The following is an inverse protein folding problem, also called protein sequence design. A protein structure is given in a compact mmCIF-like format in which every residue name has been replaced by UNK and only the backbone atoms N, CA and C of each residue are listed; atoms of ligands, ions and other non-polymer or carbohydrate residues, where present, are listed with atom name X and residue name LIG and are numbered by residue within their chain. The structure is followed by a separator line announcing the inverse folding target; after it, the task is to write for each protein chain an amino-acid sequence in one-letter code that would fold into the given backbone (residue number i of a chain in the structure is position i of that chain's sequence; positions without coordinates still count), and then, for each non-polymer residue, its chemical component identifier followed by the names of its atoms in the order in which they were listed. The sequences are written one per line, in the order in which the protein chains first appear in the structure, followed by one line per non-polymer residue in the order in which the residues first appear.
data_IF_241582598371
#
_entry.id   IF_241582598371
#
_cell.length_a   1.000
_cell.length_b   1.000
_cell.length_c   1.000
_cell.angle_alpha   90.00
_cell.angle_beta   90.00
_cell.angle_gamma   90.00
#
_symmetry.space_group_name_H-M   'P 1'
#
loop_
_entity.id
_entity.type
_entity.pdbx_description
1 polymer ?
#
# COMPACT_ATOMS: atom_id res chain seq x y z
N UNK A 1 -9.26 -20.41 2.18
CA UNK A 1 -10.54 -20.12 2.57
C UNK A 1 -10.37 -19.29 4.19
N UNK A 2 -9.42 -19.43 4.83
CA UNK A 2 -9.02 -18.81 5.98
C UNK A 2 -9.19 -17.09 6.03
N UNK A 3 -9.27 -16.07 4.90
CA UNK A 3 -10.11 -15.13 4.91
C UNK A 3 -11.65 -14.84 4.77
N UNK A 4 -12.44 -15.67 4.15
CA UNK A 4 -13.44 -15.58 4.29
C UNK A 4 -14.38 -15.91 5.97
N UNK A 5 -13.93 -16.83 6.26
CA UNK A 5 -14.28 -17.13 7.79
C UNK A 5 -13.87 -16.43 8.71
N UNK A 6 -12.70 -15.93 8.32
CA UNK A 6 -11.89 -14.49 9.58
C UNK A 6 -13.36 -13.37 9.20
N UNK A 7 -12.95 -12.94 7.97
CA UNK A 7 -14.27 -12.18 7.58
C UNK A 7 -15.74 -12.11 8.00
N UNK A 8 -16.54 -13.32 7.69
CA UNK A 8 -17.68 -13.87 8.77
C UNK A 8 -17.95 -13.10 9.78
N UNK A 9 -16.79 -13.93 10.57
CA UNK A 9 -16.74 -13.85 12.03
C UNK A 9 -16.70 -12.19 12.70
N UNK A 10 -15.52 -11.49 11.66
CA UNK A 10 -15.32 -10.06 12.08
C UNK A 10 -16.55 -9.36 11.79
N UNK A 11 -17.70 -10.01 11.17
CA UNK A 11 -18.85 -9.29 10.67
C UNK A 11 -19.87 -9.65 12.07
N UNK A 12 -20.04 -10.78 11.95
CA UNK A 12 -20.96 -11.40 13.09
C UNK A 12 -20.81 -11.23 14.68
N UNK A 13 -19.39 -10.82 15.17
CA UNK A 13 -18.98 -10.98 16.31
C UNK A 13 -19.05 -9.90 17.13
N UNK A 14 -19.04 -8.58 16.36
CA UNK A 14 -19.55 -7.67 16.92
C UNK A 14 -20.99 -7.11 16.96
N UNK A 15 -21.85 -7.59 16.21
CA UNK A 15 -23.03 -7.46 16.29
C UNK A 15 -23.87 -8.87 17.09
N UNK A 16 -23.24 -9.53 17.59
CA UNK A 16 -23.69 -10.51 18.40
C UNK A 16 -23.26 -10.08 19.62
N UNK A 17 -22.03 -9.40 20.02
CA UNK A 17 -21.77 -8.71 21.70
C UNK A 17 -22.60 -8.11 21.94
N UNK A 18 -22.41 -6.94 20.67
CA UNK A 18 -23.51 -5.32 21.27
C UNK A 18 -24.99 -6.08 21.83
N UNK A 19 -25.47 -7.29 20.94
CA UNK A 19 -26.68 -7.83 21.35
C UNK A 19 -26.97 -8.59 22.56
N UNK A 20 -25.47 -9.02 23.13
CA UNK A 20 -25.61 -9.90 23.98
C UNK A 20 -25.37 -9.41 25.41
N UNK A 21 -24.89 -7.99 25.34
CA UNK A 21 -24.07 -7.09 26.31
C UNK A 21 -25.07 -5.85 26.45
N UNK A 22 -26.22 -5.78 27.71
CA UNK A 22 -26.91 -4.76 27.54
C UNK A 22 -26.43 -3.17 27.95
N UNK A 23 -24.77 -3.75 28.67
CA UNK A 23 -24.39 -2.79 29.82
C UNK A 23 -23.30 -1.97 28.87
N UNK A 24 -22.89 -2.20 27.41
CA UNK A 24 -22.54 -1.37 26.15
C UNK A 24 -23.57 -0.29 25.44
N UNK A 25 -22.72 0.80 26.00
CA UNK A 25 -23.53 2.27 25.50
C UNK A 25 -23.69 2.04 23.57
N UNK A 26 -24.27 3.01 23.67
CA UNK A 26 -25.02 3.31 22.32
C UNK A 26 -23.38 3.99 21.35
N UNK A 27 -22.64 4.26 22.29
CA UNK A 27 -20.99 4.94 21.48
C UNK A 27 -20.41 3.86 21.01
N UNK A 28 -20.00 3.00 21.96
CA UNK A 28 -19.05 1.91 22.00
C UNK A 28 -19.94 0.74 21.07
N UNK A 29 -21.24 0.45 21.56
CA UNK A 29 -21.97 -0.11 20.15
C UNK A 29 -21.98 0.06 19.18
N UNK A 30 -21.82 1.38 18.46
CA UNK A 30 -21.46 2.38 17.04
C UNK A 30 -20.51 2.22 16.59
N UNK A 31 -19.06 2.26 17.38
CA UNK A 31 -18.21 2.16 17.28
C UNK A 31 -17.24 0.46 17.51
N UNK A 32 -18.33 -0.42 17.60
CA UNK A 32 -18.21 -1.72 17.34
C UNK A 32 -18.22 -2.11 16.32
N UNK A 33 -20.05 -1.83 15.78
CA UNK A 33 -20.13 -1.88 14.78
C UNK A 33 -20.03 -1.52 13.49
N UNK A 34 -19.10 -0.24 13.73
CA UNK A 34 -18.24 0.31 12.55
C UNK A 34 -17.43 -0.72 12.11
N UNK A 35 -17.01 -0.33 10.46
CA UNK A 35 -16.05 -1.18 9.85
C UNK A 35 -15.15 -0.92 9.97
N UNK A 36 -14.13 -1.66 10.33
CA UNK A 36 -12.71 -2.17 10.50
C UNK A 36 -12.16 -0.78 9.67
N UNK A 37 -10.52 -0.60 10.34
CA UNK A 37 -9.82 0.30 9.00
C UNK A 37 -8.90 -0.86 8.47
N UNK A 38 -8.73 -0.24 7.24
CA UNK A 38 -8.25 -1.35 5.97
C UNK A 38 -6.64 -1.42 6.68
N UNK A 39 -6.38 -2.84 6.33
CA UNK A 39 -5.14 -3.04 7.02
C UNK A 39 -4.18 -3.32 5.87
N UNK A 40 -3.12 -2.08 6.18
CA UNK A 40 -1.98 -1.53 5.25
C UNK A 40 -0.32 -2.43 6.11
N UNK A 41 -0.84 -3.92 6.39
CA UNK A 41 0.22 -4.56 6.89
C UNK A 41 0.46 -5.50 5.80
N UNK A 42 -0.89 -5.99 4.82
CA UNK A 42 -0.83 -6.76 3.14
C UNK A 42 0.38 -6.21 2.57
N UNK A 43 1.03 -5.41 2.38
CA UNK A 43 2.21 -4.98 1.86
C UNK A 43 3.30 -5.61 1.87
N UNK A 44 3.27 -5.56 3.57
CA UNK A 44 4.37 -6.49 3.89
C UNK A 44 4.45 -8.02 3.31
N UNK A 45 3.29 -8.85 3.53
CA UNK A 45 2.62 -10.16 3.61
C UNK A 45 3.09 -10.27 1.37
N UNK A 46 2.63 -9.13 1.12
CA UNK A 46 2.66 -9.62 -0.68
C UNK A 46 4.57 -9.97 -0.46
N UNK A 47 5.22 -8.76 -0.08
CA UNK A 47 6.79 -8.51 0.06
C UNK A 47 7.63 -10.33 0.15
N UNK A 48 6.53 -10.67 1.28
CA UNK A 48 7.30 -11.56 1.97
C UNK A 48 7.13 -12.98 1.32
N UNK A 49 5.93 -12.95 0.60
CA UNK A 49 5.65 -14.10 -0.37
C UNK A 49 6.63 -13.92 -2.10
N UNK A 50 6.79 -12.89 -2.15
CA UNK A 50 7.42 -12.15 -3.19
C UNK A 50 9.42 -12.95 -2.89
N UNK A 51 9.83 -12.78 -1.66
CA UNK A 51 11.14 -12.88 -1.48
C UNK A 51 10.87 -14.48 -1.31
N UNK A 52 9.78 -14.98 -0.60
CA UNK A 52 9.90 -16.61 -0.26
C UNK A 52 9.90 -16.65 -1.97
N UNK A 53 9.91 -16.65 -2.85
CA UNK A 53 9.47 -17.24 -4.32
C UNK A 53 10.98 -17.20 -4.68
N UNK A 54 11.25 -15.73 -4.85
CA UNK A 54 12.76 -15.56 -5.00
C UNK A 54 13.85 -16.33 -4.27
N UNK A 55 13.91 -16.64 -3.30
CA UNK A 55 14.51 -17.60 -2.26
C UNK A 55 14.39 -18.96 -2.87
N UNK A 56 13.26 -19.09 -3.37
CA UNK A 56 13.08 -20.85 -3.57
C UNK A 56 13.69 -20.92 -5.13
N UNK A 57 13.59 -19.73 -5.95
CA UNK A 57 14.05 -19.95 -7.57
C UNK A 57 15.73 -19.84 -7.07
N UNK A 58 15.92 -19.44 -6.20
CA UNK A 58 17.91 -19.70 -6.06
C UNK A 58 17.99 -20.65 -5.06
N UNK A 59 17.18 -21.90 -4.78
CA UNK A 59 17.64 -23.14 -4.05
C UNK A 59 17.14 -24.31 -5.09
N UNK A 60 15.95 -24.19 -5.29
CA UNK A 60 15.17 -25.37 -6.81
C UNK A 60 15.28 -24.81 -8.23
N UNK A 61 15.47 -25.95 -8.38
CA UNK A 61 15.81 -26.04 -10.02
C UNK A 61 14.46 -26.25 -10.89
N UNK A 62 13.80 -27.46 -10.06
CA UNK A 62 12.34 -28.00 -10.76
C UNK A 62 11.38 -27.31 -10.89
N UNK A 63 10.91 -26.74 -12.24
CA UNK A 63 9.48 -26.17 -12.08
C UNK A 63 9.16 -24.79 -11.67
N UNK A 64 9.96 -24.16 -11.83
CA UNK A 64 10.32 -22.76 -11.87
C UNK A 64 8.84 -21.98 -12.11
N UNK A 65 8.54 -22.19 -13.51
CA UNK A 65 7.73 -21.66 -14.46
C UNK A 65 5.93 -22.10 -13.65
N UNK A 66 5.77 -23.27 -12.55
CA UNK A 66 5.05 -22.90 -12.25
C UNK A 66 4.45 -22.36 -11.03
N UNK A 67 5.84 -22.48 -10.05
CA UNK A 67 6.05 -21.83 -9.21
C UNK A 67 4.88 -19.70 -8.76
N UNK A 68 6.21 -19.78 -10.39
CA UNK A 68 5.41 -17.88 -10.82
C UNK A 68 4.06 -18.08 -11.11
N UNK A 69 3.63 -19.06 -11.66
CA UNK A 69 2.39 -18.90 -12.21
C UNK A 69 1.77 -18.61 -10.90
N UNK A 70 1.71 -19.89 -9.82
CA UNK A 70 0.98 -19.61 -8.74
C UNK A 70 1.14 -18.74 -7.97
N UNK A 71 2.26 -17.91 -7.68
CA UNK A 71 2.29 -16.70 -7.33
C UNK A 71 1.67 -15.70 -7.91
N UNK A 72 1.49 -15.80 -9.65
CA UNK A 72 0.94 -14.59 -10.60
C UNK A 72 -0.28 -14.88 -10.05
N UNK A 73 -1.06 -16.03 -10.01
CA UNK A 73 -2.26 -15.63 -9.66
C UNK A 73 -2.95 -15.34 -7.99
N UNK A 74 -2.08 -16.27 -7.35
CA UNK A 74 -2.34 -15.58 -5.67
C UNK A 74 -2.21 -14.62 -5.80
N UNK A 75 -1.61 -12.72 -6.44
CA UNK A 75 -1.59 -11.82 -6.35
C UNK A 75 -2.60 -11.17 -6.87
N UNK A 76 -3.23 -11.81 -8.03
CA UNK A 76 -4.43 -11.16 -8.64
C UNK A 76 -5.87 -11.46 -8.00
N UNK A 77 -5.40 -12.81 -7.17
CA UNK A 77 -6.43 -13.02 -6.05
C UNK A 77 -6.87 -12.14 -4.83
N UNK A 78 -5.23 -11.79 -4.14
CA UNK A 78 -5.01 -10.84 -3.77
C UNK A 78 -5.64 -9.11 -4.02
N UNK A 79 -5.47 -8.99 -4.90
CA UNK A 79 -5.80 -7.56 -5.51
C UNK A 79 -7.08 -7.88 -5.71
N UNK A 80 -7.69 -8.68 -6.44
CA UNK A 80 -9.01 -8.91 -6.42
C UNK A 80 -10.06 -8.23 -4.98
N UNK A 81 -9.61 -9.25 -3.92
CA UNK A 81 -10.10 -9.35 -2.53
C UNK A 81 -10.11 -8.43 -2.08
N UNK A 82 -9.08 -7.67 -1.91
CA UNK A 82 -9.09 -6.45 -1.45
C UNK A 82 -9.27 -4.68 -2.13
N UNK A 83 -9.25 -5.02 -3.39
CA UNK A 83 -10.15 -4.20 -3.80
C UNK A 83 -11.54 -4.23 -3.44
N UNK A 84 -12.16 -5.18 -3.14
CA UNK A 84 -13.82 -5.43 -2.92
C UNK A 84 -13.70 -5.33 -1.35
N UNK A 85 -12.71 -5.68 -0.86
CA UNK A 85 -12.65 -4.81 0.91
C UNK A 85 -12.46 -3.75 0.90
N UNK A 86 -11.91 -3.39 0.29
CA UNK A 86 -11.66 -1.88 0.24
C UNK A 86 -13.17 -0.86 -0.09
N UNK A 87 -13.57 -1.17 -0.83
CA UNK A 87 -15.07 -0.55 -1.36
C UNK A 87 -16.16 -1.13 -0.81
N UNK A 88 -16.08 -2.08 -0.31
CA UNK A 88 -17.30 -2.45 0.66
C UNK A 88 -17.22 -2.68 1.90
N UNK A 89 -16.20 -2.53 2.60
CA UNK A 89 -15.92 -3.44 3.99
C UNK A 89 -15.29 -2.50 4.98
N UNK A 90 -14.50 -1.12 4.20
CA UNK A 90 -13.42 -0.49 4.84
C UNK A 90 -14.23 0.81 5.38
N UNK A 91 -14.02 1.24 6.67
CA UNK A 91 -14.32 2.85 6.97
C UNK A 91 -13.26 3.20 6.03
N UNK A 92 -14.06 4.90 5.60
CA UNK A 92 -13.71 6.03 4.95
C UNK A 92 -12.15 6.20 5.86
N UNK A 93 -10.92 5.59 5.29
CA UNK A 93 -9.57 6.18 5.62
C UNK A 93 -8.83 7.41 4.91
N UNK A 94 -8.48 7.95 5.80
CA UNK A 94 -7.60 9.45 5.03
C UNK A 94 -6.21 9.27 5.60
N UNK A 95 -5.89 8.37 4.24
CA UNK A 95 -4.11 7.90 4.17
C UNK A 95 -3.70 9.90 3.56
N UNK A 96 -3.02 10.47 4.25
CA UNK A 96 -1.91 11.65 3.96
C UNK A 96 -0.83 11.86 3.11
N UNK A 97 -0.55 10.35 3.61
CA UNK A 97 1.12 10.35 2.70
C UNK A 97 1.18 9.03 1.51
N UNK A 98 2.09 9.29 0.55
CA UNK A 98 2.25 8.06 0.14
C UNK A 98 3.32 7.26 0.63
N UNK A 99 3.75 7.42 1.78
CA UNK A 99 5.44 7.02 2.17
C UNK A 99 5.59 5.63 2.34
N UNK A 100 4.16 4.98 2.51
CA UNK A 100 4.43 3.25 3.04
C UNK A 100 4.05 3.20 1.47
N UNK A 101 3.59 3.18 0.26
CA UNK A 101 4.08 2.77 -1.00
C UNK A 101 5.35 2.89 -1.65
N UNK A 102 5.96 4.09 -0.80
CA UNK A 102 7.09 4.17 -1.54
C UNK A 102 8.47 3.27 -0.60
N UNK A 103 7.87 3.23 0.37
CA UNK A 103 8.52 2.23 1.36
C UNK A 103 8.73 0.61 0.56
N UNK A 104 7.60 0.27 0.35
CA UNK A 104 6.92 -0.95 -0.17
C UNK A 104 8.21 -1.34 -1.44
N UNK A 105 7.94 -0.37 -2.52
CA UNK A 105 8.72 -0.41 -3.71
C UNK A 105 10.54 -0.34 -2.93
N UNK A 106 10.77 0.36 -2.27
CA UNK A 106 12.09 -0.02 -2.04
C UNK A 106 12.55 -0.68 -1.52
N UNK A 107 11.87 -1.39 -0.77
CA UNK A 107 12.06 -2.92 -0.38
C UNK A 107 11.69 -3.87 -1.12
N UNK A 108 10.86 -3.73 -2.26
CA UNK A 108 10.70 -5.07 -3.60
C UNK A 108 12.11 -4.93 -4.43
N UNK A 109 12.82 -3.62 -4.42
CA UNK A 109 14.17 -3.81 -4.92
C UNK A 109 15.02 -4.45 -4.72
N UNK A 110 14.88 -5.06 -3.45
CA UNK A 110 16.23 -6.38 -2.91
C UNK A 110 15.68 -7.95 -3.65
N UNK A 111 14.38 -7.74 -3.42
CA UNK A 111 13.92 -9.27 -3.96
C UNK A 111 14.25 -9.42 -5.56
N UNK A 112 14.14 -8.45 -6.43
CA UNK A 112 13.98 -8.11 -7.58
C UNK A 112 15.68 -8.48 -8.16
N UNK A 113 16.58 -7.71 -7.51
CA UNK A 113 17.66 -8.11 -8.10
C UNK A 113 18.18 -9.12 -7.57
N UNK A 114 17.73 -9.96 -6.45
CA UNK A 114 18.22 -11.43 -6.13
C UNK A 114 17.59 -12.21 -7.54
N UNK A 115 16.08 -11.78 -7.45
CA UNK A 115 15.81 -12.35 -8.99
C UNK A 115 16.57 -12.13 -10.09
N UNK A 116 17.00 -11.11 -10.74
CA UNK A 116 18.08 -11.11 -11.25
C UNK A 116 19.64 -11.70 -11.57
N UNK A 117 19.96 -11.60 -10.17
CA UNK A 117 21.41 -12.35 -10.14
C UNK A 117 21.21 -13.94 -10.62
N UNK A 118 20.08 -14.23 -9.97
CA UNK A 118 19.69 -15.96 -9.58
C UNK A 118 19.23 -16.13 -11.70
N UNK A 119 18.32 -15.50 -11.78
CA UNK A 119 18.78 -15.52 -13.48
C UNK A 119 19.83 -15.73 -14.46
N UNK A 120 20.91 -14.78 -13.91
CA UNK A 120 22.22 -14.96 -14.99
C UNK A 120 22.40 -16.18 -14.00
N UNK A 121 22.49 -17.05 -13.36
CA UNK A 121 22.85 -18.32 -12.66
C UNK A 121 22.43 -18.89 -13.63
N UNK A 122 20.97 -19.36 -14.06
CA UNK A 122 19.87 -20.30 -14.74
C UNK A 122 20.62 -19.84 -16.35
N UNK A 123 20.56 -19.05 -16.49
CA UNK A 123 21.14 -19.07 -18.07
C UNK A 123 22.27 -19.21 -18.52
N UNK A 124 23.59 -19.62 -17.21
CA UNK A 124 24.75 -20.31 -17.38
C UNK A 124 24.14 -21.39 -17.47
N UNK A 125 23.82 -22.12 -16.43
CA UNK A 125 23.56 -23.49 -16.37
C UNK A 125 22.79 -24.17 -17.72
N UNK A 126 21.88 -23.70 -17.72
CA UNK A 126 21.02 -24.18 -18.95
C UNK A 126 21.98 -23.83 -20.48
N UNK A 127 22.93 -22.72 -20.27
CA UNK A 127 23.97 -22.95 -21.41
C UNK A 127 24.66 -24.19 -21.55
N UNK A 128 25.56 -24.77 -20.13
CA UNK A 128 26.59 -26.16 -20.32
C UNK A 128 25.57 -26.86 -20.39
N UNK A 129 24.09 -27.38 -20.39
CA UNK A 129 23.47 -28.01 -20.91
C UNK A 129 23.15 -28.24 -22.19
N UNK A 130 23.58 -27.33 -22.99
CA UNK A 130 23.44 -27.30 -24.40
C UNK A 130 22.32 -26.19 -25.07
N UNK A 131 21.40 -26.05 -24.58
CA UNK A 131 19.90 -26.09 -25.08
C UNK A 131 20.23 -24.09 -25.59
N UNK A 132 20.93 -23.67 -25.08
CA UNK A 132 21.15 -22.19 -25.18
C UNK A 132 22.39 -22.20 -26.17
N UNK A 133 22.80 -23.00 -27.00
CA UNK A 133 23.98 -22.53 -27.99
C UNK A 133 23.80 -21.82 -29.34
N UNK A 134 22.82 -21.76 -29.78
CA UNK A 134 22.16 -21.28 -31.23
C UNK A 134 21.98 -19.79 -30.74
N UNK A 135 21.49 -19.40 -29.92
CA UNK A 135 21.43 -18.04 -28.83
C UNK A 135 22.61 -17.56 -29.05
N UNK A 136 23.14 -18.08 -27.94
CA UNK A 136 24.64 -18.00 -27.57
C UNK A 136 25.47 -17.68 -28.94
N UNK A 137 25.51 -18.58 -29.88
CA UNK A 137 26.19 -18.47 -31.09
C UNK A 137 26.31 -17.30 -31.84
N UNK A 138 24.94 -16.99 -31.65
CA UNK A 138 24.30 -15.85 -32.49
C UNK A 138 24.73 -14.42 -31.70
N UNK A 139 24.67 -14.25 -30.63
CA UNK A 139 25.02 -13.26 -29.95
C UNK A 139 26.62 -13.21 -29.50
N UNK A 140 27.37 -13.67 -29.43
CA UNK A 140 28.77 -14.28 -29.49
C UNK A 140 29.26 -13.91 -30.90
N UNK A 141 28.63 -14.02 -31.90
CA UNK A 141 29.34 -13.63 -33.27
C UNK A 141 28.45 -12.27 -33.70
N UNK A 142 27.68 -11.83 -32.88
CA UNK A 142 27.04 -10.59 -33.35
C UNK A 142 28.31 -9.66 -31.88
N UNK A 143 28.61 -9.59 -30.99
CA UNK A 143 29.21 -9.14 -29.79
C UNK A 143 30.79 -8.75 -30.66
N UNK A 144 31.32 -10.27 -31.08
CA UNK A 144 32.59 -10.21 -32.07
C UNK A 144 33.04 -9.29 -32.99
N UNK A 145 31.55 -8.33 -33.86
CA UNK A 145 31.39 -7.88 -34.54
C UNK A 145 31.57 -6.28 -34.32
N UNK A 146 31.44 -6.25 -33.20
CA UNK A 146 30.87 -5.12 -32.45
C UNK A 146 31.88 -4.98 -31.57
N UNK A 147 32.77 -5.58 -31.27
CA UNK A 147 34.09 -5.26 -29.96
C UNK A 147 35.24 -6.40 -30.44
N UNK A 148 36.26 -4.93 -31.03
CA UNK A 148 37.38 -5.85 -31.80
C UNK A 148 38.48 -6.71 -30.86
N UNK A 149 38.65 -6.63 -29.35
CA UNK A 149 39.47 -7.39 -28.68
C UNK A 149 38.77 -9.24 -28.67
N UNK A 150 39.53 -9.86 -29.24
CA UNK A 150 39.35 -11.37 -28.47
C UNK A 150 39.66 -11.41 -27.32
N UNK A 151 40.43 -10.50 -26.22
CA UNK A 151 40.78 -10.59 -25.16
C UNK A 151 39.27 -10.96 -24.36
N UNK A 152 38.83 -9.15 -24.93
CA UNK A 152 37.24 -8.86 -24.25
C UNK A 152 36.24 -10.42 -24.60
N UNK A 153 35.99 -10.77 -25.77
CA UNK A 153 35.23 -11.79 -25.98
C UNK A 153 35.59 -13.04 -24.87
N UNK A 154 36.67 -13.03 -24.73
CA UNK A 154 37.55 -14.47 -23.52
C UNK A 154 36.66 -13.60 -21.83
N UNK A 155 36.75 -12.64 -21.43
CA UNK A 155 36.33 -12.22 -20.48
C UNK A 155 34.82 -12.58 -20.32
N UNK A 156 34.21 -12.08 -21.25
CA UNK A 156 32.77 -12.20 -21.52
C UNK A 156 32.01 -13.48 -21.55
N UNK A 157 33.07 -14.88 -21.78
CA UNK A 157 32.63 -16.49 -21.38
C UNK A 157 32.23 -16.40 -20.12
N UNK A 158 30.86 -16.80 -19.86
CA UNK A 158 30.71 -17.29 -18.61
C UNK A 158 31.34 -18.46 -17.98
N UNK A 159 32.75 -17.90 -17.46
CA UNK A 159 33.59 -18.91 -17.31
C UNK A 159 33.04 -19.42 -15.71
N UNK A 160 33.26 -20.48 -15.23
CA UNK A 160 32.82 -20.50 -13.55
C UNK A 160 33.25 -19.97 -12.70
N UNK A 161 34.77 -19.18 -12.82
CA UNK A 161 35.23 -18.80 -12.26
C UNK A 161 34.64 -17.12 -12.18
N UNK A 162 33.95 -16.64 -13.17
CA UNK A 162 33.45 -15.00 -13.03
C UNK A 162 32.15 -14.91 -13.03
N UNK A 163 31.44 -16.55 -13.22
CA UNK A 163 30.08 -16.16 -12.57
C UNK A 163 29.38 -15.96 -11.55
N UNK A 164 30.06 -15.37 -10.58
CA UNK A 164 29.99 -14.72 -9.27
C UNK A 164 29.91 -13.47 -9.28
N UNK A 165 30.78 -13.16 -10.17
CA UNK A 165 31.21 -11.49 -10.97
C UNK A 165 29.79 -10.89 -11.06
N UNK A 166 29.63 -11.81 -12.33
CA UNK A 166 28.02 -11.35 -13.28
C UNK A 166 27.15 -11.22 -12.25
N UNK A 167 26.74 -12.43 -11.33
CA UNK A 167 25.50 -12.45 -10.61
C UNK A 167 25.73 -10.83 -9.22
N UNK A 168 27.08 -10.80 -8.69
CA UNK A 168 27.01 -9.92 -8.80
C UNK A 168 26.74 -8.26 -9.21
N UNK A 169 27.43 -8.46 -10.57
CA UNK A 169 27.58 -7.19 -11.47
C UNK A 169 25.63 -6.96 -11.40
N UNK A 170 25.08 -8.10 -11.71
CA UNK A 170 23.63 -8.33 -12.17
C UNK A 170 23.06 -7.75 -10.77
N UNK A 171 23.48 -8.28 -10.22
CA UNK A 171 22.49 -7.74 -8.70
C UNK A 171 22.18 -6.23 -8.40
N UNK A 172 23.50 -5.44 -8.47
CA UNK A 172 23.98 -4.18 -8.19
C UNK A 172 23.48 -3.44 -9.54
N UNK A 173 23.46 -3.85 -10.62
CA UNK A 173 23.11 -2.70 -12.02
C UNK A 173 21.39 -3.22 -11.77
N UNK A 174 21.13 -4.10 -11.14
CA UNK A 174 19.12 -3.82 -11.34
C UNK A 174 18.89 -2.80 -9.61
N UNK A 175 19.64 -3.07 -9.32
CA UNK A 175 19.51 -1.69 -7.85
C UNK A 175 19.58 -0.38 -8.01
N UNK A 176 20.68 -0.45 -8.90
CA UNK A 176 20.66 0.82 -9.42
C UNK A 176 19.79 1.34 -10.77
N UNK A 177 19.23 0.96 -11.47
CA UNK A 177 18.61 1.14 -12.32
C UNK A 177 16.86 1.05 -11.84
N UNK A 178 16.88 0.03 -10.95
CA UNK A 178 15.28 0.60 -9.95
C UNK A 178 15.50 1.44 -9.21
N UNK A 179 16.52 1.89 -8.44
CA UNK A 179 16.33 3.38 -7.79
C UNK A 179 16.53 4.62 -8.41
N UNK A 180 16.94 4.45 -9.86
CA UNK A 180 17.37 5.51 -10.91
C UNK A 180 15.35 5.92 -11.21
N UNK A 181 14.81 4.64 -11.60
CA UNK A 181 12.88 4.44 -11.80
C UNK A 181 12.48 4.95 -11.57
N UNK A 182 13.02 4.50 -9.55
CA UNK A 182 12.29 5.32 -8.52
C UNK A 182 12.36 6.75 -8.62
N UNK A 183 13.58 6.84 -8.74
CA UNK A 183 14.01 8.29 -8.45
C UNK A 183 13.48 9.41 -9.41
N UNK A 184 14.18 9.15 -10.74
CA UNK A 184 13.87 9.89 -11.81
C UNK A 184 12.59 9.36 -12.49
N UNK A 185 12.28 8.33 -12.88
CA UNK A 185 11.24 7.79 -13.96
C UNK A 185 9.63 7.63 -13.08
N UNK A 186 9.59 7.40 -11.71
CA UNK A 186 8.11 7.74 -11.04
C UNK A 186 7.95 8.96 -10.76
N UNK A 187 8.38 9.81 -10.38
CA UNK A 187 8.11 11.07 -10.10
C UNK A 187 7.17 12.12 -11.26
N UNK A 188 8.09 11.37 -12.27
CA UNK A 188 7.80 12.14 -13.97
C UNK A 188 6.61 11.98 -14.62
N UNK A 189 5.92 10.54 -13.90
CA UNK A 189 5.13 10.12 -14.46
C UNK A 189 3.73 9.55 -13.71
N UNK A 190 4.37 9.91 -12.31
CA UNK A 190 3.41 10.00 -11.18
C UNK A 190 2.41 11.17 -11.39
N UNK A 191 1.56 11.32 -11.77
CA UNK A 191 0.69 12.81 -11.92
C UNK A 191 0.09 12.71 -9.81
N UNK A 192 0.73 12.40 -9.32
CA UNK A 192 0.59 12.27 -7.09
C UNK A 192 1.02 13.73 -7.30
N UNK A 193 0.15 14.83 -7.64
CA UNK A 193 0.71 15.85 -7.30
C UNK A 193 0.38 15.94 -5.50
N UNK A 194 1.05 16.44 -4.87
CA UNK A 194 0.81 16.56 -3.69
C UNK A 194 -0.14 17.52 -3.41
N UNK A 195 -1.19 16.94 -2.82
CA UNK A 195 -2.53 17.04 -2.40
C UNK A 195 -2.53 18.28 -1.86
N UNK A 196 -1.52 18.60 -0.83
CA UNK A 196 -0.85 20.21 -0.27
C UNK A 196 -0.95 21.37 -1.64
N UNK A 197 -1.87 21.75 -1.86
CA UNK A 197 -1.91 23.35 -2.43
C UNK A 197 -1.05 24.50 -1.45
N UNK A 198 0.32 24.45 -1.22
CA UNK A 198 0.91 25.58 -0.76
C UNK A 198 0.44 27.05 0.12
N UNK A 199 0.01 27.35 -1.40
CA UNK A 199 -0.75 28.33 -1.62
C UNK A 199 -1.83 28.61 -1.28
N UNK A 200 -2.38 27.74 -0.82
CA UNK A 200 -3.83 27.44 0.08
C UNK A 200 -3.55 27.49 1.61
N UNK A 201 -4.02 28.75 2.43
CA UNK A 201 -4.18 29.17 3.93
C UNK A 201 -4.73 27.65 4.75
N UNK A 202 -4.34 27.45 5.99
CA UNK A 202 -4.48 26.40 6.46
C UNK A 202 -6.14 26.54 6.90
N UNK A 203 -6.39 27.75 7.41
CA UNK A 203 -7.57 28.12 7.33
C UNK A 203 -8.99 27.57 6.45
N UNK A 204 -8.69 27.53 4.93
CA UNK A 204 -9.02 27.17 3.93
C UNK A 204 -9.39 26.15 4.04
N UNK A 205 -8.27 25.28 4.18
CA UNK A 205 -8.25 23.32 3.58
C UNK A 205 -8.33 23.01 5.34
N UNK A 206 -8.61 23.63 6.07
CA UNK A 206 -8.97 23.31 7.18
C UNK A 206 -10.71 23.58 7.46
N UNK A 207 -11.01 24.33 6.59
CA UNK A 207 -12.68 24.63 6.44
C UNK A 207 -13.62 23.06 5.54
N UNK A 208 -12.94 23.02 4.61
CA UNK A 208 -13.54 22.08 3.75
C UNK A 208 -13.34 20.59 4.24
N UNK A 209 -11.92 20.56 4.87
CA UNK A 209 -11.91 18.91 5.62
C UNK A 209 -12.81 18.72 6.88
N UNK A 210 -13.37 17.62 7.54
CA UNK A 210 -13.94 17.54 9.01
C UNK A 210 -12.66 17.14 9.95
N UNK A 211 -11.46 16.40 9.25
CA UNK A 211 -10.80 15.81 10.01
C UNK A 211 -9.46 16.81 9.75
N UNK A 212 -9.17 17.74 10.76
CA UNK A 212 -8.27 19.10 10.84
C UNK A 212 -7.27 18.03 11.97
N UNK A 213 -5.59 18.18 11.76
CA UNK A 213 -4.88 17.50 12.90
C UNK A 213 -4.81 17.61 14.26
N UNK A 214 -6.03 18.88 14.55
CA UNK A 214 -6.06 19.61 15.66
C UNK A 214 -7.26 18.28 16.29
N UNK A 215 -8.25 17.60 15.65
CA UNK A 215 -9.20 17.09 15.59
C UNK A 215 -8.90 15.80 15.84
N UNK A 216 -7.91 15.34 15.23
CA UNK A 216 -7.93 13.63 15.21
C UNK A 216 -6.73 13.23 16.24
N UNK A 217 -5.81 14.53 16.32
CA UNK A 217 -5.07 13.66 17.70
C UNK A 217 -5.77 13.76 18.98
N UNK A 218 -5.89 12.97 19.78
CA UNK A 218 -6.85 12.57 20.83
C UNK A 218 -5.84 13.69 21.83
N UNK A 219 -4.82 14.09 22.16
CA UNK A 219 -3.87 14.61 23.09
C UNK A 219 -4.31 16.28 22.71
N UNK A 220 -4.08 17.07 21.47
CA UNK A 220 -4.78 18.32 21.32
C UNK A 220 -6.29 18.44 21.76
N UNK A 221 -7.38 17.25 21.52
CA UNK A 221 -8.54 17.90 22.22
C UNK A 221 -8.87 16.80 23.39
N UNK A 222 -7.29 16.62 24.46
CA UNK A 222 -8.20 16.71 25.63
C UNK A 222 -7.14 17.85 26.53
N UNK A 223 -5.59 18.35 26.07
CA UNK A 223 -5.36 19.71 26.20
C UNK A 223 -6.55 21.12 25.96
N UNK A 224 -7.18 21.46 24.99
CA UNK A 224 -8.09 22.18 24.88
C UNK A 224 -8.81 21.84 25.50
N UNK A 225 -9.51 20.70 25.85
CA UNK A 225 -10.87 20.84 26.92
C UNK A 225 -10.11 21.35 28.46
N UNK A 226 -9.01 20.02 28.84
CA UNK A 226 -8.74 20.32 30.40
C UNK A 226 -7.76 21.41 30.71
N UNK A 227 -6.67 21.54 29.97
CA UNK A 227 -5.62 22.21 30.15
C UNK A 227 -5.80 23.93 29.65
N UNK A 228 -6.28 24.07 28.50
CA UNK A 228 -6.43 25.43 28.14
C UNK A 228 -7.67 26.23 27.96
N UNK A 229 -9.12 25.16 28.28
CA UNK A 229 -10.24 25.44 28.64
C UNK A 229 -10.85 26.64 27.67
N UNK A 230 -10.32 25.91 26.16
CA UNK A 230 -10.94 26.80 24.91
C UNK A 230 -12.65 26.61 25.21
N UNK A 231 -13.67 27.60 24.05
CA UNK A 231 -14.43 27.90 24.25
C UNK A 231 -14.66 28.09 22.48
N UNK A 232 -15.55 27.13 21.95
CA UNK A 232 -15.09 25.73 22.07
C UNK A 232 -14.24 25.01 21.96
N UNK A 233 -14.51 24.10 22.99
CA UNK A 233 -13.45 22.89 23.16
C UNK A 233 -12.93 22.01 21.72
N UNK A 234 -11.80 21.65 21.71
CA UNK A 234 -11.61 20.82 20.22
C UNK A 234 -12.32 19.56 20.56
N UNK A 235 -13.22 19.07 19.64
CA UNK A 235 -13.81 17.72 19.77
C UNK A 235 -13.44 16.72 19.74
N UNK A 236 -13.12 15.35 19.47
CA UNK A 236 -12.54 14.47 18.38
C UNK A 236 -13.47 14.56 17.40
N UNK A 237 -12.63 14.15 16.08
CA UNK A 237 -13.32 13.84 15.02
C UNK A 237 -13.87 12.14 15.07
N UNK A 238 -14.73 12.23 14.84
CA UNK A 238 -15.51 10.65 14.62
C UNK A 238 -16.09 10.49 13.29
N UNK A 239 -16.02 9.57 12.26
CA UNK A 239 -16.59 9.39 11.28
C UNK A 239 -18.20 9.56 11.17
N UNK A 240 -19.07 10.13 11.42
CA UNK A 240 -20.51 10.37 10.83
C UNK A 240 -21.06 11.29 12.08
N UNK A 241 -20.23 11.74 12.81
CA UNK A 241 -20.30 12.63 14.10
C UNK A 241 -19.56 14.40 13.73
N UNK A 242 -19.18 14.31 12.63
CA UNK A 242 -18.96 15.51 11.93
C UNK A 242 -19.61 16.99 12.54
N UNK A 243 -21.12 16.61 12.37
CA UNK A 243 -22.09 17.22 13.12
C UNK A 243 -21.77 18.21 14.42
N UNK A 244 -20.91 17.48 15.25
CA UNK A 244 -20.45 17.84 16.50
C UNK A 244 -19.15 18.35 16.56
N UNK A 245 -18.75 18.59 15.25
CA UNK A 245 -17.56 19.59 15.16
C UNK A 245 -18.33 20.93 15.35
N UNK A 246 -17.32 22.04 16.25
CA UNK A 246 -17.97 23.21 16.35
C UNK A 246 -16.43 24.39 15.59
N UNK A 247 -16.49 25.10 14.89
CA UNK A 247 -15.88 26.37 14.90
C UNK A 247 -14.94 26.74 15.86
N UNK A 248 -13.88 26.80 15.52
CA UNK A 248 -12.97 28.09 16.94
C UNK A 248 -11.72 28.24 16.11
N UNK A 249 -11.70 29.75 15.51
CA UNK A 249 -10.46 30.00 14.88
C UNK A 249 -9.37 29.90 15.46
N UNK A 250 -9.35 30.57 16.86
CA UNK A 250 -8.46 30.49 18.06
C UNK A 250 -7.43 29.11 17.92
N UNK A 251 -7.85 28.15 17.56
CA UNK A 251 -7.85 26.94 17.91
C UNK A 251 -7.14 26.14 16.43
N UNK A 252 -7.47 26.87 15.43
CA UNK A 252 -6.99 25.96 14.08
C UNK A 252 -8.56 25.15 13.62
N UNK A 253 -9.80 25.34 14.28
CA UNK A 253 -11.11 24.98 14.23
C UNK A 253 -11.88 25.99 12.93
N UNK A 254 -12.03 26.06 11.63
CA UNK A 254 -12.87 26.74 10.74
C UNK A 254 -13.32 25.95 9.99
N UNK A 255 -14.10 24.03 10.04
CA UNK A 255 -15.23 24.20 9.79
C UNK A 255 -16.45 24.15 10.64
N UNK A 256 -17.56 24.75 9.90
CA UNK A 256 -18.99 24.80 10.66
C UNK A 256 -19.66 23.66 10.39
N UNK A 257 -20.49 23.37 11.79
CA UNK A 257 -20.93 21.49 11.44
C UNK A 257 -22.21 21.57 10.23
N UNK A 258 -21.93 21.20 8.99
CA UNK A 258 -22.85 20.90 7.60
C UNK A 258 -24.67 20.59 8.06
N UNK A 259 -25.03 20.09 9.21
CA UNK A 259 -26.28 19.75 10.00
C UNK A 259 -26.25 18.77 10.88
N UNK A 260 -27.33 18.90 11.48
CA UNK A 260 -28.10 18.22 12.90
C UNK A 260 -28.59 17.36 12.77
N UNK A 261 -28.29 16.08 13.64
CA UNK A 261 -29.03 15.41 13.31
C UNK A 261 -30.40 15.62 13.47
N UNK A 262 -31.05 16.62 14.37
CA UNK A 262 -32.86 16.89 14.00
C UNK A 262 -32.87 17.61 13.12
N UNK A 263 -32.16 18.20 12.18
CA UNK A 263 -32.54 18.54 10.55
C UNK A 263 -32.31 17.29 9.60
N UNK A 264 -31.76 16.09 10.25
CA UNK A 264 -31.94 14.74 9.36
C UNK A 264 -33.20 14.44 9.54
N UNK A 265 -33.56 13.63 11.01
CA UNK A 265 -34.85 13.16 11.06
C UNK A 265 -35.83 14.17 10.63
N UNK A 266 -36.18 15.25 10.26
CA UNK A 266 -37.05 16.25 10.17
C UNK A 266 -37.25 16.17 8.44
N UNK A 267 -35.92 16.19 7.82
CA UNK A 267 -35.98 15.92 6.37
C UNK A 267 -36.18 14.79 5.86
N UNK A 268 -35.81 13.44 7.25
CA UNK A 268 -36.41 12.31 6.21
C UNK A 268 -37.91 12.00 6.53
N UNK A 269 -38.37 12.86 7.49
CA UNK A 269 -39.93 13.08 7.75
C UNK A 269 -40.29 13.30 6.69
N UNK A 270 -40.28 14.57 6.43
CA UNK A 270 -40.49 15.35 5.37
C UNK A 270 -40.65 14.96 4.11
N UNK A 271 -39.80 13.89 3.89
CA UNK A 271 -38.99 13.27 2.61
C UNK A 271 -40.13 11.28 2.77
N UNK A 272 -40.63 11.37 4.27
CA UNK A 272 -41.30 10.19 4.25
C UNK A 272 -43.15 10.59 4.47
N UNK A 273 -42.95 11.44 4.90
CA UNK A 273 -44.29 11.93 5.14
C UNK A 273 -45.18 12.83 3.30
N UNK A 274 -44.52 13.63 2.97
CA UNK A 274 -44.42 14.33 1.75
C UNK A 274 -44.71 13.22 0.66
N UNK A 275 -45.95 12.79 0.76
CA UNK A 275 -46.34 12.04 -0.63
C UNK A 275 -46.26 12.44 -1.71
N UNK A 276 -45.04 12.00 -2.51
CA UNK A 276 -45.74 12.43 -4.25
C UNK A 276 -47.20 11.43 -4.41
#
# INVERSE_FOLDING_TARGET
LEPLMAWLLLQALPKWLVRSRPEVGVQESEQRLAAPDFDLSRYGDILVNVMLCVLTLAFTYRDLYQVFAWLGISLVIIYCWDHYRFLRFSRHSLFSSPLMEFTAHWLLAVPCAILAAVLVFHTWAASDDGFLEPAADFLKHSLRQIMWDDLAVSYLTLARRTILWYMLAAFVCHLLVHFALLYWFVPHHSNVHSDHDDMVPYSETASTSEATWFNVNPVHTLRSQYVYKHAPPCIPYAVGKAYLQKENPSIGQFQQPKQTPRTFKRAVKELTHGRI
#
